data_IF_435735714000
#
_entry.id   IF_435735714000
#
_cell.length_a   1.000
_cell.length_b   1.000
_cell.length_c   1.000
_cell.angle_alpha   90.00
_cell.angle_beta   90.00
_cell.angle_gamma   90.00
#
_symmetry.space_group_name_H-M   'P 1'
#
loop_
_entity.id
_entity.type
_entity.pdbx_description
1 polymer ?
#
# COMPACT_ATOMS: atom_id res chain seq x y z
N UNK A 1 -19.93 -21.33 -21.20
CA UNK A 1 -18.47 -21.74 -21.58
C UNK A 1 -18.25 -22.48 -20.39
N UNK A 2 -17.66 -23.42 -20.36
CA UNK A 2 -16.87 -24.49 -19.52
C UNK A 2 -15.45 -23.57 -19.49
N UNK A 3 -15.11 -23.75 -17.64
CA UNK A 3 -13.08 -23.39 -17.59
C UNK A 3 -12.60 -24.06 -18.22
N UNK A 4 -11.88 -23.89 -19.31
CA UNK A 4 -10.73 -24.93 -19.30
C UNK A 4 -9.57 -25.14 -17.72
N UNK A 5 -10.11 -26.08 -17.14
CA UNK A 5 -9.15 -26.88 -16.34
C UNK A 5 -8.89 -27.84 -16.75
N UNK A 6 -7.45 -27.34 -17.66
CA UNK A 6 -6.83 -28.31 -18.24
C UNK A 6 -5.69 -28.45 -17.84
N UNK A 7 -4.92 -29.35 -17.30
CA UNK A 7 -3.70 -29.57 -16.12
C UNK A 7 -2.96 -30.27 -17.06
N UNK A 8 -3.05 -30.02 -18.50
CA UNK A 8 -1.78 -30.70 -19.89
C UNK A 8 -0.63 -30.07 -19.32
N UNK A 9 -0.24 -29.24 -18.69
CA UNK A 9 1.13 -28.70 -18.74
C UNK A 9 1.12 -28.30 -16.77
N UNK A 10 0.56 -28.93 -15.93
CA UNK A 10 0.40 -28.56 -14.77
C UNK A 10 0.15 -27.11 -14.28
N UNK A 11 -0.40 -26.25 -14.75
CA UNK A 11 -0.52 -25.13 -14.08
C UNK A 11 -2.20 -24.77 -15.53
N UNK A 12 -3.13 -23.41 -14.58
CA UNK A 12 -3.95 -23.34 -15.11
C UNK A 12 -4.34 -21.97 -14.91
N UNK A 13 -5.42 -21.02 -15.85
CA UNK A 13 -5.53 -19.65 -15.40
C UNK A 13 -5.52 -19.23 -14.16
N UNK A 14 -6.45 -19.97 -13.30
CA UNK A 14 -5.68 -20.21 -11.54
C UNK A 14 -4.28 -19.44 -11.07
N UNK A 15 -3.54 -20.39 -11.80
CA UNK A 15 -2.16 -20.76 -11.20
C UNK A 15 -1.63 -19.33 -10.97
N UNK A 16 -1.89 -18.26 -11.73
CA UNK A 16 -0.67 -16.65 -11.18
C UNK A 16 -1.78 -16.47 -10.04
N UNK A 17 -2.84 -16.21 -9.64
CA UNK A 17 -3.32 -15.93 -8.65
C UNK A 17 -2.87 -16.87 -7.11
N UNK A 18 -2.99 -18.01 -7.50
CA UNK A 18 -2.73 -18.78 -6.13
C UNK A 18 -1.60 -18.93 -5.96
N UNK A 19 -0.11 -18.62 -6.87
CA UNK A 19 1.22 -18.27 -6.53
C UNK A 19 1.42 -16.79 -5.97
N UNK A 20 0.58 -16.52 -6.33
CA UNK A 20 0.24 -14.74 -5.44
C UNK A 20 0.35 -14.85 -4.07
N UNK A 21 -0.99 -15.52 -3.95
CA UNK A 21 -1.70 -15.78 -2.21
C UNK A 21 0.12 -15.89 -1.82
N UNK A 22 0.00 -17.63 -2.29
CA UNK A 22 1.52 -18.28 -1.55
C UNK A 22 2.67 -17.33 -1.52
N UNK A 23 3.06 -16.33 -2.55
CA UNK A 23 3.96 -15.62 -2.11
C UNK A 23 3.79 -14.60 -1.00
N UNK A 24 2.63 -13.75 -0.61
CA UNK A 24 2.24 -13.16 0.42
C UNK A 24 2.55 -13.98 1.74
N UNK A 25 1.91 -15.26 1.75
CA UNK A 25 2.35 -16.02 2.95
C UNK A 25 3.72 -16.15 3.07
N UNK A 26 4.52 -16.42 1.99
CA UNK A 26 6.12 -16.97 2.08
C UNK A 26 6.85 -16.12 3.02
N UNK A 27 6.35 -14.60 2.61
CA UNK A 27 6.98 -13.20 2.91
C UNK A 27 7.37 -13.40 4.51
N UNK A 28 6.46 -14.05 5.42
CA UNK A 28 6.93 -14.38 6.96
C UNK A 28 7.85 -15.38 7.02
N UNK A 29 8.61 -16.03 6.19
CA UNK A 29 9.76 -16.92 6.26
C UNK A 29 10.93 -16.72 5.80
N UNK A 30 11.04 -14.81 5.03
CA UNK A 30 12.22 -14.24 4.72
C UNK A 30 13.28 -15.03 4.12
N UNK A 31 13.04 -15.59 2.72
CA UNK A 31 13.57 -16.25 1.78
C UNK A 31 12.88 -15.28 0.42
N UNK A 32 13.37 -14.49 0.19
CA UNK A 32 13.47 -12.90 -0.72
C UNK A 32 13.81 -13.65 -1.99
N UNK A 33 14.58 -13.88 -2.55
CA UNK A 33 14.64 -14.71 -3.69
C UNK A 33 14.15 -15.62 -4.04
N UNK A 34 13.42 -16.92 -2.94
CA UNK A 34 12.25 -17.78 -3.50
C UNK A 34 10.98 -16.86 -3.78
N UNK A 35 10.78 -16.03 -3.30
CA UNK A 35 9.15 -14.81 -3.19
C UNK A 35 9.34 -13.89 -4.11
N UNK A 36 10.46 -13.63 -4.72
CA UNK A 36 10.59 -13.09 -6.53
C UNK A 36 10.59 -14.12 -7.16
N UNK A 37 11.36 -15.65 -7.24
CA UNK A 37 10.89 -16.47 -8.11
C UNK A 37 9.65 -16.78 -8.82
N UNK A 38 8.54 -17.10 -7.51
CA UNK A 38 7.13 -17.23 -7.40
C UNK A 38 6.70 -16.05 -7.68
N UNK A 39 6.37 -14.96 -7.49
CA UNK A 39 6.21 -13.78 -8.01
C UNK A 39 6.42 -13.32 -9.64
N UNK A 40 6.99 -13.36 -9.92
CA UNK A 40 7.81 -13.39 -11.76
C UNK A 40 7.17 -14.16 -11.96
N UNK A 41 7.44 -15.36 -11.58
CA UNK A 41 6.37 -16.96 -12.22
C UNK A 41 4.90 -16.77 -12.31
N UNK A 42 4.54 -15.93 -11.94
CA UNK A 42 3.14 -15.63 -11.29
C UNK A 42 2.72 -14.70 -12.51
N UNK A 43 3.36 -13.74 -12.68
CA UNK A 43 3.32 -12.58 -13.82
C UNK A 43 3.47 -13.40 -14.92
N UNK A 44 4.45 -13.96 -15.01
CA UNK A 44 4.51 -14.94 -16.85
C UNK A 44 3.57 -15.33 -17.20
N UNK A 45 2.91 -16.18 -15.91
CA UNK A 45 1.62 -17.00 -16.34
C UNK A 45 0.10 -16.84 -16.88
N UNK A 46 0.40 -15.11 -15.63
CA UNK A 46 -0.99 -14.20 -16.48
C UNK A 46 -0.68 -13.73 -17.48
N UNK A 47 0.42 -13.14 -18.11
CA UNK A 47 0.58 -12.75 -19.57
C UNK A 47 0.69 -13.37 -20.38
N UNK A 48 0.82 -14.68 -20.33
CA UNK A 48 0.79 -16.27 -20.47
C UNK A 48 -0.68 -16.57 -21.20
N UNK A 49 -1.95 -16.25 -20.24
CA UNK A 49 -3.35 -16.80 -20.21
C UNK A 49 -4.19 -15.67 -20.50
N UNK A 50 -3.50 -14.36 -20.61
CA UNK A 50 -4.34 -13.21 -21.47
C UNK A 50 -5.17 -12.75 -20.38
N UNK A 51 -5.05 -12.95 -19.14
CA UNK A 51 -5.56 -12.00 -17.73
C UNK A 51 -5.83 -11.02 -18.00
N UNK A 52 -5.58 -10.33 -18.98
CA UNK A 52 -5.90 -8.88 -18.91
C UNK A 52 -6.63 -7.69 -17.49
N UNK A 53 -8.07 -8.51 -17.22
CA UNK A 53 -8.90 -8.67 -16.31
C UNK A 53 -8.52 -8.42 -14.94
N UNK A 54 -7.79 -9.74 -14.35
CA UNK A 54 -7.70 -10.03 -13.62
C UNK A 54 -5.54 -9.88 -13.40
N UNK A 55 -5.23 -9.44 -14.09
CA UNK A 55 -3.92 -8.43 -13.62
C UNK A 55 -3.51 -7.62 -12.69
N UNK A 56 -4.78 -6.85 -12.55
CA UNK A 56 -4.72 -5.63 -11.81
C UNK A 56 -4.51 -6.48 -10.23
N UNK A 57 -5.22 -7.89 -9.87
CA UNK A 57 -4.61 -8.20 -8.65
C UNK A 57 -3.66 -8.64 -8.44
N UNK A 58 -3.35 -9.88 -9.18
CA UNK A 58 -1.80 -10.14 -9.47
C UNK A 58 -0.40 -9.50 -9.62
N UNK A 59 -0.36 -7.84 -10.19
CA UNK A 59 0.50 -6.82 -9.86
C UNK A 59 0.39 -6.60 -8.42
N UNK A 60 -1.38 -6.47 -8.05
CA UNK A 60 -1.85 -5.62 -7.02
C UNK A 60 -0.64 -6.49 -5.66
N UNK A 61 -0.94 -7.86 -5.73
CA UNK A 61 -0.10 -8.59 -4.60
C UNK A 61 1.40 -9.06 -4.86
N UNK A 62 1.76 -9.00 -6.03
CA UNK A 62 3.32 -8.68 -6.56
C UNK A 62 3.87 -7.27 -5.88
N UNK A 63 3.50 -6.14 -5.82
CA UNK A 63 4.17 -4.82 -5.44
C UNK A 63 3.74 -4.40 -3.69
N UNK A 64 2.51 -5.40 -3.22
CA UNK A 64 2.45 -5.55 -1.93
C UNK A 64 3.36 -6.38 -1.36
N UNK A 65 3.93 -7.55 -2.56
CA UNK A 65 5.07 -8.35 -1.74
C UNK A 65 5.95 -8.46 -2.16
N UNK A 66 6.54 -9.15 -3.02
CA UNK A 66 8.02 -9.63 -3.65
C UNK A 66 8.72 -8.68 -4.34
N UNK A 67 7.61 -7.53 -4.71
CA UNK A 67 7.90 -6.30 -5.33
C UNK A 67 8.95 -4.83 -4.68
N UNK A 68 8.76 -4.85 -3.41
CA UNK A 68 9.40 -4.24 -2.83
C UNK A 68 10.44 -4.56 -2.76
N UNK A 69 10.82 -5.66 -2.44
CA UNK A 69 12.05 -6.55 -2.76
C UNK A 69 13.05 -5.67 -4.18
N UNK A 70 12.74 -5.19 -5.02
CA UNK A 70 13.41 -4.31 -6.39
C UNK A 70 13.77 -2.70 -6.08
N UNK A 71 12.29 -2.55 -5.83
CA UNK A 71 12.51 -0.62 -5.70
C UNK A 71 11.14 -0.13 -4.90
N UNK A 72 10.86 0.52 -3.50
CA UNK A 72 9.77 1.03 -3.78
C UNK A 72 9.47 1.87 -4.44
N UNK A 73 10.33 2.58 -4.54
CA UNK A 73 9.78 3.57 -6.23
C UNK A 73 9.53 2.96 -7.57
N UNK A 74 9.92 2.02 -7.82
CA UNK A 74 9.33 1.30 -9.23
C UNK A 74 8.20 0.68 -8.49
N UNK A 75 7.56 0.15 -7.38
CA UNK A 75 6.25 -0.59 -7.37
C UNK A 75 5.53 0.69 -7.14
N UNK A 76 6.21 1.74 -6.77
CA UNK A 76 5.01 3.03 -6.65
C UNK A 76 4.53 3.41 -8.44
N UNK A 77 5.75 3.37 -9.18
CA UNK A 77 5.04 3.44 -10.75
C UNK A 77 3.96 2.41 -11.30
N UNK A 78 4.38 1.35 -10.48
CA UNK A 78 3.16 0.33 -11.41
C UNK A 78 2.16 -0.06 -11.16
N UNK A 79 2.14 0.48 -9.72
CA UNK A 79 0.73 0.64 -8.93
C UNK A 79 -0.24 2.22 -9.46
N UNK A 80 0.40 3.18 -10.19
CA UNK A 80 -0.25 3.82 -10.78
C UNK A 80 -0.60 3.66 -12.09
N UNK A 81 -0.16 2.60 -12.73
CA UNK A 81 -0.53 1.89 -13.94
C UNK A 81 -1.63 1.08 -13.28
N UNK A 82 -1.75 0.03 -12.50
CA UNK A 82 -2.98 -0.24 -12.21
C UNK A 82 -4.30 0.09 -11.45
N UNK A 83 -3.87 1.27 -10.93
CA UNK A 83 -4.91 2.36 -10.68
C UNK A 83 -5.81 2.56 -12.16
N UNK A 84 -4.84 3.53 -13.29
CA UNK A 84 -5.61 3.34 -14.29
C UNK A 84 -6.49 2.50 -14.96
N UNK A 85 -5.51 1.31 -14.75
CA UNK A 85 -5.95 0.07 -15.62
C UNK A 85 -7.35 -0.53 -15.01
N UNK A 86 -7.67 -0.46 -13.38
CA UNK A 86 -8.58 -0.60 -12.57
C UNK A 86 -9.83 0.20 -12.14
N UNK A 87 -9.44 1.79 -13.00
CA UNK A 87 -10.82 2.49 -13.30
C UNK A 87 -11.52 1.77 -14.57
N UNK A 88 -10.21 1.54 -15.64
CA UNK A 88 -10.75 1.72 -17.11
C UNK A 88 -11.44 0.31 -17.32
N UNK A 89 -11.59 -0.73 -16.28
CA UNK A 89 -12.08 -1.90 -16.50
C UNK A 89 -13.28 -1.87 -15.50
N UNK A 90 -13.52 -0.81 -14.64
CA UNK A 90 -14.60 -0.46 -13.82
C UNK A 90 -14.65 -1.41 -12.46
N UNK A 91 -13.45 -1.32 -12.25
CA UNK A 91 -12.57 -2.45 -10.59
C UNK A 91 -12.50 -1.30 -10.12
N UNK A 92 -13.07 -0.02 -9.19
CA UNK A 92 -12.79 0.95 -9.20
C UNK A 92 -12.25 0.32 -7.52
N UNK A 93 -12.24 -0.82 -6.94
CA UNK A 93 -12.26 -1.02 -5.59
C UNK A 93 -10.84 -1.58 -5.48
N UNK A 94 -10.22 -2.32 -6.29
CA UNK A 94 -9.15 -2.42 -6.63
C UNK A 94 -7.97 -1.22 -7.66
N UNK A 95 -8.47 -0.50 -7.70
CA UNK A 95 -7.98 0.35 -8.16
C UNK A 95 -7.43 1.61 -7.59
N UNK A 96 -8.76 1.69 -6.21
CA UNK A 96 -8.42 2.88 -5.06
C UNK A 96 -7.36 1.80 -4.36
N UNK A 97 -7.22 0.40 -3.98
CA UNK A 97 -6.43 0.00 -3.29
C UNK A 97 -5.04 0.10 -3.94
N UNK A 98 -4.92 -0.15 -4.85
CA UNK A 98 -3.39 0.05 -6.01
C UNK A 98 -2.66 1.54 -5.83
N UNK A 99 -3.76 2.60 -5.66
CA UNK A 99 -3.98 4.11 -5.34
C UNK A 99 -3.13 4.32 -4.12
N UNK A 100 -4.02 3.91 -2.64
CA UNK A 100 -3.66 4.05 -1.51
C UNK A 100 -1.79 3.04 -1.05
N UNK A 101 -2.02 1.88 -1.84
CA UNK A 101 -0.71 1.58 -1.86
C UNK A 101 0.52 2.37 -2.56
N UNK A 102 0.12 2.80 -3.95
CA UNK A 102 1.28 3.63 -4.40
C UNK A 102 1.81 5.18 -3.81
N UNK A 103 0.86 5.19 -3.48
CA UNK A 103 0.73 6.68 -2.40
C UNK A 103 1.72 6.12 -1.19
N UNK A 104 1.62 5.36 -0.48
CA UNK A 104 2.17 4.75 0.26
C UNK A 104 3.88 4.48 0.49
N UNK A 105 4.21 3.46 -0.88
CA UNK A 105 5.87 3.30 -1.45
C UNK A 105 6.29 4.78 -2.22
N UNK A 106 5.61 5.70 -2.75
CA UNK A 106 5.89 6.96 -2.68
C UNK A 106 6.60 7.63 -1.49
N UNK A 107 5.82 7.73 -0.52
CA UNK A 107 6.24 8.61 1.14
C UNK A 107 7.45 7.52 1.28
N UNK A 108 7.10 6.18 1.38
CA UNK A 108 8.55 5.50 2.14
C UNK A 108 9.64 5.52 1.13
N UNK A 109 9.76 5.56 -0.19
CA UNK A 109 10.58 5.61 -1.20
C UNK A 109 11.10 7.53 -1.22
N UNK A 110 10.68 8.18 -0.43
CA UNK A 110 11.45 9.60 -0.42
C UNK A 110 11.03 10.14 -1.69
N UNK A 111 9.76 9.87 -2.62
CA UNK A 111 9.65 10.69 -3.57
C UNK A 111 10.30 12.36 -3.78
N UNK A 112 11.05 12.54 -4.90
CA UNK A 112 11.55 13.79 -5.09
C UNK A 112 10.57 14.94 -5.23
N UNK A 113 9.85 14.82 -5.61
CA UNK A 113 8.30 15.67 -5.91
C UNK A 113 7.20 15.64 -5.09
N UNK A 114 6.95 15.89 -3.82
CA UNK A 114 6.09 15.59 -2.47
C UNK A 114 5.10 17.16 -3.09
N UNK A 115 5.30 18.08 -3.94
CA UNK A 115 4.11 18.90 -4.39
C UNK A 115 3.31 17.92 -5.11
N UNK A 116 4.19 17.21 -6.53
CA UNK A 116 3.44 16.32 -6.91
C UNK A 116 2.47 15.48 -6.41
N UNK A 117 3.28 14.48 -5.71
CA UNK A 117 2.36 13.55 -4.82
C UNK A 117 1.62 14.09 -4.00
N UNK A 118 1.50 15.21 -3.56
CA UNK A 118 0.03 15.89 -2.73
C UNK A 118 -0.99 16.17 -3.95
N UNK A 119 -0.59 16.61 -4.73
CA UNK A 119 -1.95 16.52 -6.04
C UNK A 119 -2.23 15.22 -6.38
N UNK A 120 -1.54 14.06 -6.34
CA UNK A 120 -2.10 12.96 -7.11
C UNK A 120 -3.06 12.76 -5.84
N UNK A 121 -2.36 12.53 -4.82
CA UNK A 121 -3.59 12.30 -3.59
C UNK A 121 -4.53 12.94 -3.45
N UNK A 122 -4.52 14.17 -4.09
CA UNK A 122 -6.12 15.06 -4.03
C UNK A 122 -6.78 15.06 -4.92
N UNK A 123 -6.04 14.36 -5.88
CA UNK A 123 -6.95 13.63 -7.44
C UNK A 123 -7.29 12.81 -6.73
N UNK A 124 -7.12 11.76 -6.30
CA UNK A 124 -7.62 10.33 -5.76
C UNK A 124 -8.88 10.85 -4.85
N UNK A 125 -8.30 11.29 -3.86
CA UNK A 125 -9.66 11.60 -2.81
C UNK A 125 -10.95 12.35 -3.74
N UNK A 126 -10.59 13.26 -4.26
CA UNK A 126 -11.57 13.89 -5.38
C UNK A 126 -12.46 13.12 -6.19
N UNK A 127 -11.96 11.94 -6.69
CA UNK A 127 -12.78 10.35 -7.15
C UNK A 127 -13.43 10.03 -6.29
N UNK A 128 -12.14 9.92 -5.28
CA UNK A 128 -13.62 8.86 -4.02
C UNK A 128 -14.80 9.45 -3.51
N UNK A 129 -15.36 11.12 -3.51
CA UNK A 129 -16.13 11.42 -3.76
C UNK A 129 -17.41 10.97 -4.49
N UNK A 130 -16.82 10.10 -5.74
CA UNK A 130 -18.25 9.46 -6.77
C UNK A 130 -18.68 8.13 -6.32
N UNK A 131 -16.97 7.21 -5.69
CA UNK A 131 -17.14 6.13 -5.68
C UNK A 131 -17.30 5.68 -4.09
N UNK A 132 -17.41 6.66 -2.89
CA UNK A 132 -17.70 6.33 -1.82
C UNK A 132 -17.12 5.07 -1.16
N UNK A 133 -15.59 5.06 -1.05
CA UNK A 133 -14.95 4.01 -0.20
C UNK A 133 -14.50 5.10 0.56
N UNK A 134 -14.87 5.00 1.90
CA UNK A 134 -14.83 6.24 3.22
C UNK A 134 -13.07 5.20 3.52
N UNK A 135 -12.89 3.79 3.91
CA UNK A 135 -11.57 3.54 4.49
C UNK A 135 -10.43 3.92 3.35
N UNK A 136 -10.54 4.12 1.88
CA UNK A 136 -9.72 4.31 1.15
C UNK A 136 -9.23 5.73 1.84
N UNK A 137 -10.67 6.49 1.64
CA UNK A 137 -10.07 8.18 1.78
C UNK A 137 -9.62 8.64 3.21
N UNK A 138 -9.87 7.74 4.50
CA UNK A 138 -9.27 7.86 5.72
C UNK A 138 -7.30 7.50 5.06
N UNK A 139 -7.78 6.74 4.48
CA UNK A 139 -5.58 6.33 3.82
C UNK A 139 -5.39 7.34 3.48
N UNK A 140 -5.78 7.74 2.31
CA UNK A 140 -4.97 9.00 1.20
C UNK A 140 -5.51 10.15 2.71
N UNK A 141 -6.34 10.50 3.08
CA UNK A 141 -6.37 11.60 4.14
C UNK A 141 -4.85 11.67 4.97
N UNK A 142 -4.36 10.11 5.28
CA UNK A 142 -3.14 10.38 6.52
C UNK A 142 -1.64 10.39 5.59
N UNK A 143 -1.83 9.89 4.47
CA UNK A 143 -1.07 10.43 3.47
C UNK A 143 -0.92 11.49 2.82
N UNK A 144 -1.84 12.09 2.90
CA UNK A 144 -1.95 13.59 2.21
C UNK A 144 -1.34 14.54 3.55
N UNK A 145 -1.44 14.57 4.90
CA UNK A 145 -1.70 15.21 6.11
C UNK A 145 0.43 14.79 6.22
N UNK A 146 0.61 13.80 6.02
CA UNK A 146 2.00 13.44 6.24
C UNK A 146 2.65 14.19 5.28
N UNK A 147 2.36 13.96 3.96
CA UNK A 147 2.94 14.63 2.93
C UNK A 147 3.22 16.54 2.90
N UNK A 148 2.16 17.06 3.19
CA UNK A 148 1.79 17.93 3.85
C UNK A 148 2.91 18.56 4.97
N UNK A 149 2.89 17.72 5.80
CA UNK A 149 4.00 17.63 7.09
C UNK A 149 5.44 18.13 6.08
N UNK A 150 5.55 17.28 5.57
CA UNK A 150 7.03 17.25 5.09
C UNK A 150 7.69 18.22 3.87
N UNK A 151 6.41 18.69 3.13
CA UNK A 151 6.72 20.35 2.54
C UNK A 151 6.78 20.92 3.14
N UNK A 152 6.04 21.18 4.11
CA UNK A 152 6.26 22.76 5.22
C UNK A 152 5.76 22.51 6.32
N UNK A 153 5.49 21.32 6.57
CA UNK A 153 4.69 21.06 8.43
C UNK A 153 3.83 21.78 8.50
N UNK A 154 2.81 21.33 7.37
CA UNK A 154 1.60 22.14 7.18
C UNK A 154 1.18 23.58 7.41
N UNK A 155 2.29 23.84 6.96
CA UNK A 155 1.79 25.42 7.38
C UNK A 155 0.96 25.95 6.13
N UNK A 156 1.15 25.92 4.94
CA UNK A 156 0.44 26.26 3.28
C UNK A 156 -0.52 25.22 2.65
N UNK A 157 0.03 23.77 2.66
CA UNK A 157 -0.36 23.00 1.96
C UNK A 157 -1.13 21.66 2.65
N UNK A 158 -1.87 22.55 4.08
CA UNK A 158 -2.78 22.16 5.25
C UNK A 158 -4.30 21.91 4.46
N UNK A 159 -5.13 21.03 4.44
CA UNK A 159 -6.39 21.70 4.85
C UNK A 159 -7.40 21.63 5.63
N UNK A 160 -8.38 22.26 5.67
CA UNK A 160 -9.62 21.98 7.04
C UNK A 160 -10.15 20.63 6.97
N UNK A 161 -9.85 19.65 6.33
CA UNK A 161 -10.67 17.87 6.28
C UNK A 161 -9.72 17.68 7.63
N UNK A 162 -10.11 17.61 8.64
CA UNK A 162 -9.16 16.83 9.46
C UNK A 162 -9.94 15.81 9.89
N UNK A 163 -8.70 14.11 10.32
CA UNK A 163 -9.14 13.10 10.54
C UNK A 163 -9.71 12.93 11.85
N UNK A 164 -10.78 12.60 12.10
CA UNK A 164 -11.37 12.10 13.60
C UNK A 164 -11.05 10.40 13.48
N UNK A 165 -10.51 10.25 13.95
CA UNK A 165 -9.64 8.84 14.63
C UNK A 165 -10.80 8.64 15.50
N UNK A 166 -11.76 7.71 15.44
CA UNK A 166 -12.82 7.00 16.23
C UNK A 166 -11.86 6.77 17.80
N UNK A 167 -12.72 6.55 19.10
CA UNK A 167 -12.06 6.74 20.39
C UNK A 167 -10.66 5.86 20.18
N UNK A 168 -9.37 6.48 19.67
CA UNK A 168 -7.88 6.21 19.99
C UNK A 168 -7.99 4.89 21.47
N UNK A 169 -8.55 4.70 22.49
CA UNK A 169 -8.70 3.81 23.45
C UNK A 169 -9.77 2.41 23.21
N UNK A 170 -10.53 2.80 22.28
CA UNK A 170 -11.14 1.60 21.37
C UNK A 170 -9.90 0.31 20.37
N UNK A 171 -9.69 -0.78 21.21
CA UNK A 171 -8.81 -1.82 20.78
C UNK A 171 -9.50 -2.32 19.35
N UNK A 172 -10.33 -2.15 18.98
CA UNK A 172 -11.50 -2.78 17.81
C UNK A 172 -10.89 -1.40 16.87
N UNK A 173 -10.04 -0.87 17.05
CA UNK A 173 -9.85 0.42 15.98
C UNK A 173 -9.07 0.35 15.08
N UNK A 174 -9.40 -0.51 13.78
CA UNK A 174 -8.18 -0.58 12.82
C UNK A 174 -8.12 0.67 12.01
N UNK A 175 -8.07 1.51 12.59
CA UNK A 175 -7.45 2.96 11.99
C UNK A 175 -6.13 3.59 12.92
N UNK A 176 -6.08 2.77 14.03
CA UNK A 176 -5.21 3.07 15.57
C UNK A 176 -3.77 2.60 14.76
N UNK A 177 -3.63 1.55 13.90
CA UNK A 177 -2.40 1.26 13.29
C UNK A 177 -1.56 1.94 12.50
N UNK A 178 -2.85 2.96 11.44
CA UNK A 178 -2.71 3.51 10.52
C UNK A 178 -1.99 5.12 11.49
N UNK A 179 -2.67 5.47 11.87
CA UNK A 179 -2.47 6.77 12.53
C UNK A 179 -0.93 6.81 13.78
N UNK A 180 -0.97 5.31 14.38
CA UNK A 180 0.44 5.83 14.79
C UNK A 180 1.77 5.57 13.86
N UNK A 181 1.71 4.64 12.89
CA UNK A 181 2.05 4.71 11.78
C UNK A 181 2.81 6.05 10.94
N UNK A 182 1.86 7.02 10.78
CA UNK A 182 1.64 8.58 10.12
C UNK A 182 2.62 8.87 11.22
N UNK A 183 2.10 9.03 12.45
CA UNK A 183 2.91 10.23 13.53
C UNK A 183 4.29 9.96 13.72
N UNK A 184 4.52 8.19 13.74
CA UNK A 184 6.25 8.32 13.59
C UNK A 184 7.07 9.11 12.92
N UNK A 185 6.33 8.78 11.67
CA UNK A 185 6.83 9.37 10.29
C UNK A 185 7.19 11.15 10.01
N UNK A 186 5.94 11.77 10.92
CA UNK A 186 5.85 12.87 11.09
C UNK A 186 6.58 13.38 11.53
N UNK A 187 6.72 12.75 13.62
CA UNK A 187 7.20 12.86 14.46
C UNK A 187 8.75 13.08 13.98
N UNK A 188 9.75 11.69 13.39
CA UNK A 188 10.88 11.41 12.72
C UNK A 188 11.42 12.86 11.70
N UNK A 189 10.16 13.25 11.23
CA UNK A 189 10.36 14.29 10.01
C UNK A 189 11.14 15.40 10.34
N UNK A 190 10.31 16.04 11.65
CA UNK A 190 10.42 17.57 11.94
C UNK A 190 11.55 17.06 13.11
N UNK A 191 11.78 16.21 13.75
CA UNK A 191 13.25 16.03 15.20
C UNK A 191 12.54 15.80 16.17
N UNK A 192 11.49 15.35 16.23
CA UNK A 192 10.90 15.05 17.61
C UNK A 192 10.90 13.94 18.06
N UNK A 193 12.29 12.99 18.46
CA UNK A 193 12.43 11.76 19.03
C UNK A 193 11.47 11.06 19.73
N UNK A 194 11.50 11.98 21.03
CA UNK A 194 10.68 11.22 22.25
C UNK A 194 9.51 11.09 21.37
N UNK A 195 8.66 12.11 20.81
CA UNK A 195 7.21 12.00 20.27
C UNK A 195 7.22 10.68 19.54
N UNK A 196 8.13 9.88 18.84
CA UNK A 196 8.90 9.01 17.81
C UNK A 196 8.39 7.56 18.50
N UNK A 197 9.43 7.93 20.12
CA UNK A 197 9.27 6.68 20.84
C UNK A 197 7.55 6.29 21.26
N UNK A 198 7.48 7.70 21.89
CA UNK A 198 5.78 7.39 22.43
C UNK A 198 4.67 6.78 21.62
N UNK A 199 4.79 7.17 19.88
CA UNK A 199 3.61 6.53 18.87
C UNK A 199 4.29 5.00 18.54
N UNK A 200 5.95 4.59 18.81
CA UNK A 200 6.60 3.51 18.46
C UNK A 200 5.86 2.59 19.82
N UNK A 201 6.26 3.13 20.98
CA UNK A 201 5.51 2.05 21.73
C UNK A 201 4.31 1.69 21.81
N UNK A 202 3.32 2.82 21.61
CA UNK A 202 1.86 2.81 21.36
C UNK A 202 1.40 1.94 19.77
N UNK A 203 2.06 1.99 18.77
CA UNK A 203 2.13 1.04 17.91
C UNK A 203 2.39 -0.37 18.43
N UNK A 204 3.51 -0.61 19.58
CA UNK A 204 3.63 -2.00 19.89
C UNK A 204 2.44 -2.91 20.92
N UNK A 205 1.67 -1.81 21.88
CA UNK A 205 0.51 -2.36 22.30
C UNK A 205 -0.91 -2.69 21.98
N UNK A 206 -0.96 -2.44 20.06
CA UNK A 206 -2.05 -2.82 19.89
C UNK A 206 -2.06 -4.06 19.42
N UNK A 207 -3.19 -4.67 19.42
CA UNK A 207 -3.52 -6.57 19.40
C UNK A 207 -3.47 -6.88 17.76
N UNK A 208 -3.11 -8.05 17.33
CA UNK A 208 -2.57 -8.29 15.89
C UNK A 208 -4.20 -8.21 14.78
N UNK A 209 -3.35 -7.74 13.65
CA UNK A 209 -2.34 -7.60 12.82
C UNK A 209 -1.78 -6.45 12.83
N UNK A 210 -0.65 -6.36 12.83
CA UNK A 210 0.34 -5.15 12.04
C UNK A 210 1.05 -5.21 10.93
N UNK A 211 0.23 -4.27 9.64
CA UNK A 211 0.67 -4.55 8.73
C UNK A 211 1.79 -3.92 7.90
N UNK A 212 2.09 -2.75 9.20
CA UNK A 212 2.89 -1.52 9.14
C UNK A 212 4.13 -2.09 9.95
N UNK A 213 4.60 -2.80 10.71
CA UNK A 213 6.11 -3.40 11.41
C UNK A 213 6.48 -3.61 10.60
N UNK A 214 6.72 -4.23 9.35
CA UNK A 214 8.25 -4.63 8.96
C UNK A 214 8.78 -2.73 8.63
N UNK A 215 7.75 -1.80 8.01
CA UNK A 215 8.39 -0.28 8.28
C UNK A 215 8.97 0.12 9.50
N UNK A 216 8.00 0.27 10.05
CA UNK A 216 8.59 0.67 11.27
C UNK A 216 9.66 0.51 12.19
N UNK A 217 10.17 -0.96 12.00
CA UNK A 217 11.37 -1.92 11.96
C UNK A 217 12.44 -1.53 11.17
N UNK A 218 12.38 -1.46 9.76
CA UNK A 218 13.36 -0.74 8.99
C UNK A 218 13.50 0.70 9.33
N UNK A 219 12.54 1.72 9.57
CA UNK A 219 12.30 3.20 9.40
C UNK A 219 13.32 3.43 10.68
N UNK A 220 12.74 3.10 11.82
CA UNK A 220 13.00 3.47 12.58
C UNK A 220 14.03 2.96 13.88
N UNK A 221 14.62 1.36 13.68
CA UNK A 221 15.19 0.20 14.20
C UNK A 221 16.32 0.61 13.32
N UNK A 222 16.31 0.54 12.56
CA UNK A 222 17.54 0.69 11.31
C UNK A 222 18.05 -0.71 10.90
N UNK A 223 16.46 -1.86 11.04
CA UNK A 223 16.88 -3.22 11.06
C UNK A 223 16.45 -3.77 9.62
#
# INVERSE_FOLDING_TARGET
KMVQLSLRHGVCQYTPQALMILSSIVIRFDNAEFIRRIAKNAMLLAERFDLSDEMVDVHLHFHRGAGQLDSYQLCATQLRKSFASGLSSGNANIAFFCAGQGVQFSVISAEKDLISLLQEIDYYRNLLEIYKSELTKYCLLCYRETVSTFIDKGKTTAIEAKLTFADVSDPGNKLLEMFYFHQVFKNYWIGYAERCDHYVQRYGELSQPRHFEAYIIKFYHGL
#
